data_IF_572461610488
#
_entry.id   IF_572461610488
#
_cell.length_a   1.000
_cell.length_b   1.000
_cell.length_c   1.000
_cell.angle_alpha   90.00
_cell.angle_beta   90.00
_cell.angle_gamma   90.00
#
_symmetry.space_group_name_H-M   'P 1'
#
loop_
_entity.id
_entity.type
_entity.pdbx_description
1 polymer ?
#
# COMPACT_ATOMS: atom_id res chain seq x y z
N UNK A 1 13.51 -13.45 1.31
CA UNK A 1 12.65 -13.45 -0.07
C UNK A 1 14.10 -12.89 -0.87
N UNK A 2 14.83 -12.43 -0.79
CA UNK A 2 16.11 -12.66 -1.81
C UNK A 2 15.89 -11.10 -2.33
N UNK A 3 15.43 -9.67 -1.93
CA UNK A 3 14.72 -8.79 -2.46
C UNK A 3 15.99 -7.49 -2.00
N UNK A 4 16.36 -6.87 -3.16
CA UNK A 4 17.09 -5.55 -3.05
C UNK A 4 16.36 -4.74 -1.91
N UNK A 5 16.68 -3.30 -1.65
CA UNK A 5 15.73 -2.42 -0.81
C UNK A 5 14.79 -1.52 -2.05
N UNK A 6 15.55 -1.76 -3.52
CA UNK A 6 14.25 -0.91 -4.86
C UNK A 6 13.30 -1.72 -4.88
N UNK A 7 13.45 -3.21 -4.86
CA UNK A 7 12.09 -4.03 -5.05
C UNK A 7 11.03 -4.28 -3.23
N UNK A 8 12.01 -3.78 -2.06
CA UNK A 8 11.13 -3.57 -1.11
C UNK A 8 10.13 -2.33 -1.54
N UNK A 9 10.51 -0.61 -1.77
CA UNK A 9 10.35 0.03 -1.76
C UNK A 9 9.08 -0.32 -2.83
N UNK A 10 9.26 -0.81 -4.04
CA UNK A 10 8.88 -1.00 -4.96
C UNK A 10 7.02 -1.57 -4.82
N UNK A 11 7.14 -2.79 -3.70
CA UNK A 11 6.58 -3.50 -3.41
C UNK A 11 5.47 -2.94 -2.22
N UNK A 12 6.16 -1.93 -1.86
CA UNK A 12 5.02 -1.29 -0.68
C UNK A 12 4.50 -0.26 -1.51
N UNK A 13 4.37 0.47 -2.97
CA UNK A 13 3.71 0.98 -3.82
C UNK A 13 2.14 0.21 -3.69
N UNK A 14 2.36 -1.19 -3.16
CA UNK A 14 1.28 -2.05 -3.70
C UNK A 14 -0.25 -1.77 -2.70
N UNK A 15 0.19 -0.73 -1.65
CA UNK A 15 -0.52 -0.36 -0.85
C UNK A 15 -1.47 1.19 -1.29
N UNK A 16 -0.85 1.50 -2.30
CA UNK A 16 -1.90 2.29 -3.04
C UNK A 16 -3.31 1.68 -3.29
N UNK A 17 -3.35 0.92 -3.55
CA UNK A 17 -4.56 -0.21 -3.54
C UNK A 17 -5.22 -0.49 -2.25
N UNK A 18 -6.32 -0.49 -2.19
CA UNK A 18 -7.05 -0.92 -0.83
C UNK A 18 -6.85 0.06 0.33
N UNK A 19 -6.97 -0.74 1.37
CA UNK A 19 -7.45 -0.17 2.93
C UNK A 19 -7.13 -1.27 3.73
N UNK A 20 -6.83 -0.70 4.88
CA UNK A 20 -6.73 -1.62 6.53
C UNK A 20 -7.99 -1.50 6.95
N UNK A 21 -7.92 -3.16 7.99
CA UNK A 21 -9.95 -2.96 8.51
C UNK A 21 -9.80 -3.59 9.46
N UNK A 22 -9.92 -3.13 10.83
CA UNK A 22 -9.66 -3.22 12.23
C UNK A 22 -9.84 -4.42 12.56
N UNK A 23 -11.04 -5.19 12.10
CA UNK A 23 -11.25 -6.83 11.90
C UNK A 23 -10.23 -7.60 11.85
N UNK A 24 -9.60 -7.27 10.76
CA UNK A 24 -8.21 -8.08 10.26
C UNK A 24 -6.79 -8.35 10.77
N UNK A 25 -6.72 -6.78 10.63
CA UNK A 25 -5.76 -6.06 10.98
C UNK A 25 -5.22 -5.59 12.23
N UNK A 26 -6.04 -4.93 13.15
CA UNK A 26 -6.25 -3.83 14.04
C UNK A 26 -5.89 -2.16 13.47
N UNK A 27 -5.67 -2.16 12.13
CA UNK A 27 -5.81 -1.14 11.25
C UNK A 27 -6.91 -0.81 10.48
N UNK A 28 -7.43 0.52 10.67
CA UNK A 28 -8.66 1.20 9.65
C UNK A 28 -8.11 2.11 8.21
N UNK A 29 -8.98 1.95 7.32
CA UNK A 29 -8.74 3.15 6.32
C UNK A 29 -7.77 2.93 5.04
N UNK A 30 -7.83 3.74 4.19
CA UNK A 30 -7.39 3.85 2.90
C UNK A 30 -5.30 4.26 3.33
N UNK A 31 -4.71 4.18 2.49
CA UNK A 31 -3.54 4.81 2.44
C UNK A 31 -3.85 6.02 0.95
N UNK A 32 -4.60 6.18 0.11
CA UNK A 32 -4.83 6.65 -0.93
C UNK A 32 -6.10 7.26 -1.15
N UNK A 33 -6.28 8.75 -1.08
CA UNK A 33 -7.38 9.01 -1.80
C UNK A 33 -8.20 8.19 -2.99
N UNK A 34 -7.79 7.65 -3.32
CA UNK A 34 -8.20 6.78 -5.10
C UNK A 34 -8.18 5.04 -4.80
N UNK A 35 -8.19 4.30 -3.37
CA UNK A 35 -8.07 3.33 -3.10
C UNK A 35 -7.86 2.31 -4.21
N UNK A 36 -8.75 2.48 -5.39
CA UNK A 36 -9.10 1.38 -6.67
C UNK A 36 -8.28 1.82 -7.83
N UNK A 37 -7.36 2.92 -7.24
CA UNK A 37 -6.60 3.37 -8.81
C UNK A 37 -5.10 2.96 -8.48
N UNK A 38 -4.81 2.31 -9.57
CA UNK A 38 -3.24 1.99 -9.07
C UNK A 38 -2.12 2.93 -10.04
N UNK A 39 -1.79 3.51 -8.91
CA UNK A 39 -1.13 4.91 -9.21
C UNK A 39 0.18 5.27 -8.25
N UNK A 40 0.90 6.38 -8.09
CA UNK A 40 1.87 6.97 -7.32
C UNK A 40 1.72 7.03 -6.07
N UNK A 41 0.66 7.25 -6.07
CA UNK A 41 -0.24 8.33 -4.71
C UNK A 41 0.45 7.64 -3.50
N UNK A 42 0.46 6.30 -2.96
CA UNK A 42 1.20 6.10 -1.98
C UNK A 42 2.26 7.01 -1.53
N UNK A 43 3.20 7.37 -2.61
CA UNK A 43 4.45 8.17 -1.89
C UNK A 43 4.28 9.61 -1.99
N UNK A 44 3.18 10.42 -2.56
CA UNK A 44 3.45 11.46 -2.83
C UNK A 44 2.48 12.37 -1.17
#
# INVERSE_FOLDING_TARGET
MGLDDIDIVTLSCGHTLGAAHKERSGFEGPWTSNPLIFDNSYFM
#
